data_IF_855534312890
#
_entry.id   IF_855534312890
#
_cell.length_a   1.000
_cell.length_b   1.000
_cell.length_c   1.000
_cell.angle_alpha   90.00
_cell.angle_beta   90.00
_cell.angle_gamma   90.00
#
_symmetry.space_group_name_H-M   'P 1'
#
loop_
_entity.id
_entity.type
_entity.pdbx_description
1 polymer ?
#
# COMPACT_ATOMS: atom_id res chain seq x y z
N UNK A 1 21.90 -33.99 11.16
CA UNK A 1 22.28 -32.62 11.49
C UNK A 1 23.39 -32.38 9.92
N UNK A 2 22.78 -32.45 9.06
CA UNK A 2 23.25 -31.46 8.30
C UNK A 2 22.60 -29.77 7.70
N UNK A 3 22.67 -28.78 8.08
CA UNK A 3 22.58 -27.29 7.97
C UNK A 3 23.43 -27.75 6.61
N UNK A 4 22.59 -27.92 6.07
CA UNK A 4 22.76 -27.86 4.29
C UNK A 4 23.35 -26.01 3.83
N UNK A 5 24.40 -25.87 3.41
CA UNK A 5 24.63 -24.60 2.64
C UNK A 5 24.10 -23.55 1.87
N UNK A 6 22.60 -24.61 1.73
CA UNK A 6 21.69 -23.78 0.57
C UNK A 6 20.79 -23.02 1.71
N UNK A 7 20.90 -23.30 2.96
CA UNK A 7 19.72 -22.92 3.76
C UNK A 7 20.82 -21.56 4.84
N UNK A 8 22.26 -21.53 4.72
CA UNK A 8 22.11 -20.43 5.14
C UNK A 8 22.41 -19.28 4.04
N UNK A 9 22.69 -19.21 2.66
CA UNK A 9 22.47 -18.76 1.76
C UNK A 9 21.04 -18.07 1.10
N UNK A 10 19.95 -18.76 1.44
CA UNK A 10 18.98 -18.23 1.17
C UNK A 10 18.70 -17.41 2.45
N UNK A 11 18.70 -17.61 4.17
CA UNK A 11 18.96 -16.56 5.12
C UNK A 11 19.16 -15.61 4.39
N UNK A 12 20.27 -15.57 4.41
CA UNK A 12 21.51 -13.74 4.44
C UNK A 12 20.65 -13.48 3.15
N UNK A 13 20.04 -13.76 2.13
CA UNK A 13 19.47 -13.31 0.98
C UNK A 13 17.86 -12.60 1.29
N UNK A 14 17.18 -13.24 2.84
CA UNK A 14 15.71 -12.88 2.83
C UNK A 14 16.15 -12.11 3.90
N UNK A 15 17.60 -11.76 4.69
CA UNK A 15 17.31 -10.74 5.43
C UNK A 15 17.66 -9.52 4.92
N UNK A 16 18.48 -9.16 3.96
CA UNK A 16 18.91 -8.72 2.54
C UNK A 16 17.84 -7.43 2.58
N UNK A 17 16.83 -8.61 1.51
CA UNK A 17 15.23 -7.77 1.03
C UNK A 17 14.52 -7.25 1.88
N UNK A 18 14.26 -8.17 3.39
CA UNK A 18 13.97 -7.60 4.58
C UNK A 18 14.14 -6.07 4.80
N UNK A 19 15.74 -5.80 4.82
CA UNK A 19 16.26 -4.67 5.51
C UNK A 19 15.74 -3.57 3.98
N UNK A 20 15.51 -4.38 3.08
CA UNK A 20 15.17 -3.53 1.90
C UNK A 20 13.98 -2.99 1.67
N UNK A 21 13.12 -3.15 2.11
CA UNK A 21 12.08 -3.39 2.31
C UNK A 21 11.81 -2.49 3.73
N UNK A 22 12.19 -2.61 4.44
CA UNK A 22 12.24 -1.77 6.06
C UNK A 22 12.47 -0.11 5.46
N UNK A 23 13.71 0.17 4.19
CA UNK A 23 14.02 1.19 4.31
C UNK A 23 13.43 1.99 2.98
N UNK A 24 12.70 0.92 2.10
CA UNK A 24 11.91 1.62 1.29
C UNK A 24 10.05 1.80 1.05
N UNK A 25 9.93 0.92 2.24
CA UNK A 25 8.33 1.75 2.67
C UNK A 25 7.72 2.61 3.04
N UNK A 26 8.74 3.73 3.26
CA UNK A 26 8.85 4.88 3.68
C UNK A 26 9.26 5.84 2.68
N UNK A 27 9.65 5.56 1.44
CA UNK A 27 9.99 6.45 0.24
C UNK A 27 8.97 6.34 -0.33
N UNK A 28 8.64 5.17 -0.90
CA UNK A 28 7.92 4.76 -2.23
C UNK A 28 6.81 4.09 -1.92
N UNK A 29 6.29 4.26 -0.90
CA UNK A 29 5.35 2.81 0.25
C UNK A 29 4.01 2.07 -1.09
N UNK A 30 3.46 2.64 -1.90
CA UNK A 30 2.68 2.07 -2.79
C UNK A 30 3.81 0.97 -3.40
N UNK A 31 4.62 1.16 -4.66
CA UNK A 31 5.43 0.38 -5.14
C UNK A 31 6.12 -0.96 -4.22
N UNK A 32 6.48 -0.29 -3.17
CA UNK A 32 7.06 -0.81 -2.17
C UNK A 32 6.58 -2.25 -1.50
N UNK A 33 5.19 -2.08 -1.19
CA UNK A 33 4.57 -2.95 -0.30
C UNK A 33 3.75 -3.99 -1.45
N UNK A 34 3.47 -3.27 -2.57
CA UNK A 34 2.97 -4.73 -3.36
C UNK A 34 3.96 -5.24 -3.70
N UNK A 35 5.50 -5.20 -4.37
CA UNK A 35 6.97 -5.63 -4.14
C UNK A 35 7.00 -6.91 -2.90
N UNK A 36 6.57 -6.17 -1.77
CA UNK A 36 6.98 -6.46 -0.31
C UNK A 36 5.43 -8.06 -0.21
N UNK A 37 4.23 -7.58 -0.65
CA UNK A 37 3.42 -8.31 -0.59
C UNK A 37 3.63 -9.36 -1.17
N UNK A 38 4.19 -9.78 -2.85
CA UNK A 38 4.21 -10.57 -3.51
C UNK A 38 5.86 -11.56 -3.12
N UNK A 39 6.82 -11.02 -2.16
CA UNK A 39 7.28 -11.37 -1.38
C UNK A 39 7.05 -12.47 -0.49
N UNK A 40 6.28 -11.71 0.24
CA UNK A 40 5.92 -12.31 1.39
C UNK A 40 5.06 -13.61 1.03
N UNK A 41 4.07 -13.29 0.16
CA UNK A 41 3.41 -14.39 -0.23
C UNK A 41 4.44 -15.63 -1.54
N UNK A 42 5.56 -15.54 -1.36
CA UNK A 42 6.38 -16.74 -2.29
C UNK A 42 7.08 -16.82 -0.72
N UNK A 43 7.47 -16.16 0.11
CA UNK A 43 8.03 -17.09 1.40
C UNK A 43 7.35 -17.84 2.10
N UNK A 44 5.93 -17.63 1.93
CA UNK A 44 4.93 -18.17 2.66
C UNK A 44 4.77 -19.04 2.13
N UNK A 45 4.41 -19.84 1.10
CA UNK A 45 4.41 -21.32 -0.18
C UNK A 45 5.26 -22.12 0.32
N UNK A 46 6.84 -21.62 0.78
CA UNK A 46 7.81 -22.19 0.54
C UNK A 46 8.35 -22.51 2.23
N UNK A 47 7.56 -21.72 3.18
CA UNK A 47 7.63 -21.75 4.64
C UNK A 47 6.65 -22.92 5.15
N UNK A 48 7.62 -24.05 5.83
CA UNK A 48 7.15 -25.20 6.79
C UNK A 48 6.58 -24.56 8.04
N UNK A 49 7.73 -23.45 8.69
CA UNK A 49 7.19 -23.53 10.23
C UNK A 49 5.79 -22.61 10.71
N UNK A 50 5.04 -23.10 11.21
CA UNK A 50 4.00 -22.60 11.88
C UNK A 50 4.34 -21.35 12.49
N UNK A 51 5.18 -20.83 13.13
CA UNK A 51 5.49 -20.00 13.82
C UNK A 51 6.06 -18.68 12.51
N UNK A 52 6.51 -18.79 11.71
CA UNK A 52 7.20 -18.16 10.49
C UNK A 52 5.42 -17.72 10.06
N UNK A 53 5.06 -18.84 9.71
CA UNK A 53 3.63 -18.74 8.58
C UNK A 53 3.10 -17.34 9.65
N UNK A 54 2.92 -17.63 10.71
CA UNK A 54 1.94 -16.55 11.62
C UNK A 54 2.55 -15.22 11.27
N UNK A 55 3.49 -14.65 11.17
CA UNK A 55 4.44 -13.84 11.12
C UNK A 55 3.88 -13.16 9.82
N UNK A 56 4.15 -14.08 8.83
CA UNK A 56 4.31 -13.91 7.25
C UNK A 56 2.81 -13.42 6.97
N UNK A 57 1.38 -13.87 7.77
CA UNK A 57 0.34 -14.07 7.81
C UNK A 57 -0.18 -12.27 8.13
N UNK A 58 0.45 -11.80 9.13
CA UNK A 58 0.17 -10.59 9.64
C UNK A 58 0.91 -9.80 8.85
N UNK A 59 1.84 -9.59 8.43
CA UNK A 59 2.75 -8.88 7.19
C UNK A 59 1.59 -8.70 6.16
N UNK A 60 1.21 -10.09 5.44
CA UNK A 60 0.32 -9.66 4.49
C UNK A 60 -1.02 -9.00 5.14
N UNK A 61 -1.50 -8.76 6.28
CA UNK A 61 -2.70 -8.31 6.39
C UNK A 61 -2.56 -7.01 6.37
N UNK A 62 -1.60 -6.53 7.43
CA UNK A 62 -1.47 -5.34 7.46
C UNK A 62 -0.83 -4.67 5.79
N UNK A 63 -0.14 -5.50 5.17
CA UNK A 63 0.20 -4.84 3.50
C UNK A 63 -0.87 -4.42 2.81
N UNK A 64 -1.98 -5.48 2.98
CA UNK A 64 -3.43 -5.02 2.21
C UNK A 64 -4.26 -4.28 2.72
N UNK A 65 -4.13 -3.87 4.28
CA UNK A 65 -4.73 -2.80 5.29
C UNK A 65 -4.08 -1.42 4.52
N UNK A 66 -3.04 -1.40 4.64
CA UNK A 66 -2.64 -0.45 4.10
C UNK A 66 -2.43 0.12 2.38
N UNK A 67 -2.75 -0.77 1.25
CA UNK A 67 -3.16 -0.46 0.07
C UNK A 67 -4.55 -0.23 0.31
N UNK A 68 -5.67 -0.75 1.26
CA UNK A 68 -6.84 -0.24 0.70
C UNK A 68 -7.38 1.06 1.18
N UNK A 69 -6.72 1.17 2.52
CA UNK A 69 -6.97 2.60 2.80
C UNK A 69 -5.86 3.99 2.24
N UNK A 70 -4.86 3.30 1.52
CA UNK A 70 -4.28 3.98 0.69
C UNK A 70 -6.04 4.52 -1.27
N UNK A 71 -6.29 3.54 -1.42
CA UNK A 71 -7.02 3.38 -2.29
C UNK A 71 -8.50 4.28 -2.14
N UNK A 72 -8.85 4.21 -0.51
CA UNK A 72 -9.91 5.07 0.19
C UNK A 72 -9.19 6.62 -0.01
N UNK A 73 -8.11 6.78 0.55
CA UNK A 73 -8.19 8.17 0.40
C UNK A 73 -8.13 8.97 -0.94
N UNK A 74 -7.57 7.73 -2.22
CA UNK A 74 -8.05 8.35 -3.33
C UNK A 74 -9.02 8.96 -3.96
N UNK A 75 -9.98 7.23 -3.34
CA UNK A 75 -11.81 8.22 -3.85
C UNK A 75 -11.81 8.78 -2.94
N UNK A 76 -11.67 9.61 -1.59
CA UNK A 76 -12.28 10.49 -0.75
C UNK A 76 -11.83 11.70 -1.27
N UNK A 77 -10.59 11.94 -2.10
CA UNK A 77 -10.44 13.06 -2.45
C UNK A 77 -10.73 13.72 -3.80
N UNK A 78 -11.45 12.20 -4.71
CA UNK A 78 -12.29 12.87 -5.62
C UNK A 78 -13.72 13.24 -5.09
N UNK A 79 -14.00 12.35 -4.45
CA UNK A 79 -15.66 12.97 -4.00
C UNK A 79 -15.45 14.34 -3.51
N UNK A 80 -14.13 14.77 -2.66
CA UNK A 80 -14.21 16.08 -2.02
C UNK A 80 -14.10 16.84 -3.12
N UNK A 81 -13.03 16.58 -4.41
CA UNK A 81 -12.80 17.52 -5.70
C UNK A 81 -14.34 18.15 -6.10
N UNK A 82 -14.79 16.57 -6.00
CA UNK A 82 -16.36 17.04 -6.98
C UNK A 82 -17.48 17.93 -6.20
N UNK A 83 -17.50 17.83 -5.14
CA UNK A 83 -18.27 18.81 -3.95
C UNK A 83 -17.81 19.95 -3.88
N UNK A 84 -16.30 20.56 -3.79
CA UNK A 84 -16.21 21.93 -4.50
C UNK A 84 -16.47 22.46 -5.77
N UNK A 85 -16.21 21.27 -6.73
CA UNK A 85 -16.69 22.11 -8.45
C UNK A 85 -17.81 22.31 -8.56
N UNK A 86 -18.90 21.43 -7.76
CA UNK A 86 -20.08 21.79 -7.71
C UNK A 86 -20.66 22.98 -7.19
N UNK A 87 -20.10 23.28 -6.26
CA UNK A 87 -20.46 24.52 -5.22
C UNK A 87 -19.50 25.68 -6.18
N UNK A 88 -18.59 25.35 -6.43
CA UNK A 88 -18.23 26.55 -7.58
C UNK A 88 -18.91 26.82 -8.51
N UNK A 89 -19.52 26.18 -9.63
CA UNK A 89 -20.29 26.35 -10.32
C UNK A 89 -21.55 26.51 -10.26
N UNK A 90 -22.37 26.28 -8.94
CA UNK A 90 -23.64 26.93 -8.93
C UNK A 90 -23.28 28.78 -8.26
N UNK A 91 -22.22 28.90 -7.39
CA UNK A 91 -21.44 29.79 -6.78
C UNK A 91 -21.82 30.98 -8.03
N UNK A 92 -20.72 30.35 -9.27
CA UNK A 92 -20.39 31.44 -10.97
C UNK A 92 -22.03 31.50 -11.57
N UNK A 93 -23.00 30.57 -11.66
CA UNK A 93 -24.59 30.33 -11.87
C UNK A 93 -24.84 31.88 -11.35
N UNK A 94 -24.88 31.80 -10.14
CA UNK A 94 -25.77 33.10 -8.96
C UNK A 94 -25.21 34.28 -9.72
N UNK A 95 -23.98 34.61 -9.70
CA UNK A 95 -22.77 35.89 -10.56
C UNK A 95 -23.70 36.24 -11.76
N UNK A 96 -23.43 34.87 -12.66
CA UNK A 96 -24.57 35.46 -13.76
C UNK A 96 -25.87 35.63 -13.85
N UNK A 97 -26.52 35.11 -13.20
CA UNK A 97 -27.75 35.62 -13.06
C UNK A 97 -27.81 37.22 -12.72
N UNK A 98 -27.06 37.35 -11.23
CA UNK A 98 -27.24 38.92 -10.62
C UNK A 98 -26.15 39.69 -12.08
N UNK A 99 -25.76 39.39 -12.85
CA UNK A 99 -24.84 40.58 -13.85
C UNK A 99 -26.04 40.29 -15.02
N UNK A 100 -26.60 39.78 -15.40
CA UNK A 100 -27.86 39.60 -16.56
C UNK A 100 -29.00 40.44 -15.73
N UNK A 101 -28.86 40.46 -14.52
CA UNK A 101 -29.90 41.56 -14.04
C UNK A 101 -29.42 42.91 -14.15
N UNK A 102 -28.28 43.86 -14.27
CA UNK A 102 -27.90 45.09 -14.03
C UNK A 102 -27.66 45.09 -15.27
#
# INVERSE_FOLDING_TARGET
MDIAFDDIIDVGILRAKYYDYKSSIKSNFVLAIKDFLSFVSYVKMHTKSSKLLEILREQEKISKRILLIYKIRFVLLIIYKNIIDKLINKLIGLINIFISML
#
